data_IF_572787841181
#
_entry.id   IF_572787841181
#
_cell.length_a   1.000
_cell.length_b   1.000
_cell.length_c   1.000
_cell.angle_alpha   90.00
_cell.angle_beta   90.00
_cell.angle_gamma   90.00
#
_symmetry.space_group_name_H-M   'P 1'
#
loop_
_entity.id
_entity.type
_entity.pdbx_description
1 polymer ?
#
# COMPACT_ATOMS: atom_id res chain seq x y z
N UNK A 1 -30.49 -29.67 47.14
CA UNK A 1 -29.07 -29.33 46.31
C UNK A 1 -29.82 -29.35 44.92
N UNK A 2 -29.64 -28.30 44.20
CA UNK A 2 -29.45 -28.18 42.52
C UNK A 2 -30.03 -27.26 42.44
N UNK A 3 -29.12 -26.45 41.33
CA UNK A 3 -29.62 -24.73 41.08
C UNK A 3 -27.91 -24.34 40.63
N UNK A 4 -27.68 -24.95 39.34
CA UNK A 4 -26.46 -24.42 39.14
C UNK A 4 -26.03 -24.62 37.26
N UNK A 5 -27.24 -24.14 36.64
CA UNK A 5 -26.94 -24.74 35.22
C UNK A 5 -27.60 -23.49 34.40
N UNK A 6 -27.98 -22.52 35.30
CA UNK A 6 -28.13 -20.42 34.80
C UNK A 6 -27.42 -19.97 34.36
N UNK A 7 -26.16 -20.61 34.29
CA UNK A 7 -25.02 -19.36 34.27
C UNK A 7 -23.76 -19.88 32.72
N UNK A 8 -24.35 -21.48 32.15
CA UNK A 8 -23.31 -22.07 30.86
C UNK A 8 -23.86 -21.03 29.57
N UNK A 9 -25.03 -20.57 29.76
CA UNK A 9 -25.74 -20.00 27.90
C UNK A 9 -25.58 -19.27 27.58
N UNK A 10 -24.73 -18.27 28.78
CA UNK A 10 -24.57 -17.15 28.39
C UNK A 10 -23.03 -16.67 27.77
N UNK A 11 -22.11 -17.29 28.49
CA UNK A 11 -20.41 -17.29 27.74
C UNK A 11 -20.82 -17.78 26.30
N UNK A 12 -21.55 -19.05 25.98
CA UNK A 12 -21.14 -19.06 24.08
C UNK A 12 -21.57 -17.78 23.09
N UNK A 13 -22.07 -16.90 23.50
CA UNK A 13 -22.43 -15.80 22.57
C UNK A 13 -21.69 -14.93 22.25
N UNK A 14 -20.52 -14.60 23.19
CA UNK A 14 -19.30 -13.72 23.08
C UNK A 14 -18.33 -13.80 22.35
N UNK A 15 -17.58 -15.32 22.32
CA UNK A 15 -16.38 -15.64 21.75
C UNK A 15 -16.29 -15.91 20.08
N UNK A 16 -17.67 -15.62 18.71
CA UNK A 16 -17.89 -15.73 18.00
C UNK A 16 -17.25 -14.36 17.02
N UNK A 17 -16.66 -13.61 17.32
CA UNK A 17 -15.90 -12.62 16.18
C UNK A 17 -14.83 -13.75 15.81
N UNK A 18 -15.35 -14.71 15.00
CA UNK A 18 -14.53 -15.31 13.75
C UNK A 18 -14.16 -13.63 13.08
N UNK A 19 -12.81 -13.81 13.17
CA UNK A 19 -11.63 -13.38 12.37
C UNK A 19 -12.17 -13.22 11.27
N UNK A 20 -12.94 -12.30 10.49
CA UNK A 20 -13.52 -12.51 9.07
C UNK A 20 -12.14 -12.54 8.15
N UNK A 21 -11.82 -14.04 7.30
CA UNK A 21 -10.33 -13.81 6.57
C UNK A 21 -10.87 -12.23 5.66
N UNK A 22 -9.81 -11.39 5.79
CA UNK A 22 -9.79 -10.60 4.40
C UNK A 22 -9.92 -11.06 2.80
N UNK A 23 -10.66 -11.36 2.59
CA UNK A 23 -11.13 -12.02 1.30
C UNK A 23 -10.88 -10.39 0.77
N UNK A 24 -9.54 -10.58 0.04
CA UNK A 24 -8.75 -9.72 -0.21
C UNK A 24 -9.52 -9.70 -1.47
N UNK A 25 -10.24 -8.38 -2.42
CA UNK A 25 -11.10 -8.64 -3.96
C UNK A 25 -10.01 -8.52 -4.68
N UNK A 26 -9.06 -10.18 -4.81
CA UNK A 26 -8.42 -10.01 -5.91
C UNK A 26 -8.82 -9.19 -7.14
N UNK A 27 -9.58 -8.85 -7.71
CA UNK A 27 -9.87 -8.39 -9.20
C UNK A 27 -9.34 -6.62 -8.32
N UNK A 28 -9.66 -6.54 -7.65
CA UNK A 28 -9.29 -4.88 -7.31
C UNK A 28 -7.57 -4.70 -6.91
N UNK A 29 -7.26 -5.81 -6.34
CA UNK A 29 -5.70 -6.07 -6.21
C UNK A 29 -4.98 -5.84 -7.63
N UNK A 30 -5.59 -6.71 -8.45
CA UNK A 30 -4.89 -6.84 -9.51
C UNK A 30 -4.94 -5.74 -10.55
N UNK A 31 -6.08 -4.96 -10.03
CA UNK A 31 -6.20 -3.69 -10.81
C UNK A 31 -4.67 -2.51 -10.38
N UNK A 32 -4.04 -2.49 -9.51
CA UNK A 32 -2.94 -2.28 -9.15
C UNK A 32 -1.44 -2.27 -9.41
N UNK A 33 -1.85 -3.30 -10.58
CA UNK A 33 -0.59 -4.00 -11.78
C UNK A 33 0.04 -3.14 -12.72
N UNK A 34 0.98 -3.01 -12.64
CA UNK A 34 1.26 -2.02 -14.40
C UNK A 34 2.53 -0.63 -13.81
N UNK A 35 2.09 -0.11 -15.11
CA UNK A 35 2.86 1.26 -15.01
C UNK A 35 2.10 2.29 -14.61
N UNK A 36 2.82 3.65 -13.69
CA UNK A 36 2.21 4.60 -13.17
C UNK A 36 3.39 5.63 -13.03
N UNK A 37 2.94 6.81 -12.77
CA UNK A 37 3.56 8.15 -12.81
C UNK A 37 2.77 9.33 -11.81
N UNK A 38 3.41 9.92 -11.19
CA UNK A 38 2.79 10.87 -10.39
C UNK A 38 4.69 11.56 -10.19
N UNK A 39 4.81 11.98 -8.64
CA UNK A 39 6.14 12.63 -7.53
C UNK A 39 6.03 12.22 -6.44
N UNK A 40 6.75 12.69 -6.04
CA UNK A 40 7.37 12.36 -4.36
C UNK A 40 8.12 13.82 -3.77
N UNK A 41 7.68 13.96 -2.30
CA UNK A 41 8.02 14.99 -1.71
C UNK A 41 8.75 14.54 -0.45
N UNK A 42 9.37 14.90 0.19
CA UNK A 42 10.31 14.91 1.54
C UNK A 42 10.00 16.22 2.31
N UNK A 43 9.37 15.96 3.46
CA UNK A 43 8.63 17.44 4.49
C UNK A 43 9.34 17.73 5.36
N UNK A 44 10.79 17.16 5.20
CA UNK A 44 12.05 17.38 6.13
C UNK A 44 13.14 18.78 5.11
N UNK A 45 13.58 17.76 4.20
CA UNK A 45 14.62 18.28 3.54
C UNK A 45 13.64 19.45 2.15
N UNK A 46 12.64 19.68 1.86
CA UNK A 46 11.47 20.28 1.26
C UNK A 46 11.52 19.84 -0.48
N UNK A 47 12.43 18.42 -0.48
CA UNK A 47 12.80 18.20 -2.31
C UNK A 47 11.54 17.45 -2.26
N UNK A 48 11.35 17.43 -4.15
CA UNK A 48 10.29 16.96 -4.42
C UNK A 48 11.11 16.74 -5.89
N UNK A 49 10.08 15.52 -6.59
CA UNK A 49 10.48 15.58 -7.80
C UNK A 49 9.21 14.21 -8.56
N UNK A 50 9.55 14.11 -9.58
CA UNK A 50 8.93 13.25 -10.51
C UNK A 50 9.30 11.81 -10.05
N UNK A 51 8.36 10.86 -10.21
CA UNK A 51 8.46 9.84 -9.89
C UNK A 51 7.48 8.73 -10.37
N UNK A 52 8.13 7.65 -11.28
CA UNK A 52 7.47 6.83 -12.05
C UNK A 52 7.87 4.98 -11.11
N UNK A 53 6.30 4.80 -11.38
CA UNK A 53 6.54 3.45 -10.16
C UNK A 53 6.41 2.05 -11.06
N UNK A 54 6.16 0.94 -10.86
CA UNK A 54 5.68 -0.45 -11.76
C UNK A 54 5.48 -0.92 -10.80
N UNK A 55 3.97 -1.48 -10.29
CA UNK A 55 3.67 -2.16 -9.77
C UNK A 55 3.50 -3.87 -10.10
N UNK A 56 3.47 -5.34 -9.04
CA UNK A 56 3.31 -6.41 -9.42
C UNK A 56 2.61 -7.18 -8.54
N UNK A 57 1.65 -7.42 -8.80
CA UNK A 57 0.84 -8.42 -7.36
C UNK A 57 1.61 -9.87 -7.75
N UNK A 58 2.18 -10.16 -6.56
CA UNK A 58 3.14 -11.35 -6.22
C UNK A 58 1.61 -12.50 -5.66
N UNK A 59 0.71 -11.91 -4.97
CA UNK A 59 -0.11 -12.68 -4.71
C UNK A 59 -0.85 -11.99 -3.96
N UNK A 60 -2.09 -12.91 -3.29
CA UNK A 60 -3.33 -11.64 -2.38
C UNK A 60 -2.90 -10.67 -1.23
N UNK A 61 -1.62 -11.22 -1.09
CA UNK A 61 -1.26 -10.82 0.26
C UNK A 61 0.08 -9.65 0.21
N UNK A 62 0.68 -9.79 -1.05
CA UNK A 62 2.08 -9.26 -1.38
C UNK A 62 1.97 -8.17 -2.77
N UNK A 63 2.24 -7.41 -2.90
CA UNK A 63 2.94 -6.16 -3.65
C UNK A 63 4.29 -6.00 -4.07
N UNK A 64 4.71 -6.45 -4.94
CA UNK A 64 6.14 -5.62 -4.97
C UNK A 64 5.72 -4.02 -6.24
N UNK A 65 6.62 -2.90 -5.79
CA UNK A 65 6.82 -1.76 -5.97
C UNK A 65 8.15 -1.69 -6.57
N UNK A 66 7.99 -0.88 -7.49
CA UNK A 66 9.29 -0.71 -8.40
C UNK A 66 9.28 1.07 -8.36
N UNK A 67 9.92 1.95 -7.80
CA UNK A 67 9.85 3.15 -7.87
C UNK A 67 11.05 3.77 -8.68
N UNK A 68 11.54 4.48 -9.94
CA UNK A 68 12.07 5.27 -10.39
C UNK A 68 12.11 6.83 -10.67
N UNK A 69 12.85 7.62 -9.79
CA UNK A 69 12.85 9.27 -9.58
C UNK A 69 13.77 9.65 -9.78
N UNK A 70 13.71 10.93 -9.56
CA UNK A 70 15.17 12.15 -9.32
C UNK A 70 14.90 12.60 -8.34
N UNK A 71 16.15 12.74 -7.29
CA UNK A 71 16.42 13.35 -6.11
C UNK A 71 16.81 14.97 -6.57
N UNK A 72 16.41 16.45 -6.44
CA UNK A 72 17.23 16.92 -6.61
C UNK A 72 17.68 17.25 -7.98
N UNK A 73 16.44 16.76 -9.10
CA UNK A 73 16.08 16.64 -10.31
C UNK A 73 17.70 15.90 -10.71
N UNK A 74 18.64 15.50 -10.36
CA UNK A 74 19.61 15.40 -11.32
C UNK A 74 20.07 13.87 -10.58
N UNK A 75 20.41 13.34 -9.23
CA UNK A 75 19.94 11.85 -8.75
C UNK A 75 19.41 11.26 -8.89
N UNK A 76 19.69 10.30 -10.01
CA UNK A 76 18.27 8.86 -10.59
C UNK A 76 18.62 8.33 -8.66
N UNK A 77 17.14 7.77 -8.33
CA UNK A 77 17.52 6.74 -7.75
C UNK A 77 15.97 6.14 -8.09
N UNK A 78 16.44 4.29 -8.24
CA UNK A 78 15.94 3.47 -7.81
C UNK A 78 15.36 2.69 -6.74
N UNK A 79 14.34 2.38 -6.25
CA UNK A 79 13.96 1.56 -5.11
C UNK A 79 12.79 0.67 -5.02
N UNK A 80 13.14 -0.58 -4.81
CA UNK A 80 12.35 -1.38 -4.72
C UNK A 80 11.66 -2.34 -3.37
N UNK A 81 10.39 -2.84 -3.42
CA UNK A 81 10.35 -2.64 -2.00
C UNK A 81 8.87 -3.97 -2.20
N UNK A 82 8.81 -5.11 -1.63
CA UNK A 82 7.41 -5.45 -1.56
C UNK A 82 6.30 -4.95 -0.12
N UNK A 83 5.54 -5.09 -0.43
CA UNK A 83 4.09 -3.99 0.48
C UNK A 83 3.26 -5.45 0.90
N UNK A 84 2.92 -5.91 1.93
CA UNK A 84 2.27 -6.42 2.62
C UNK A 84 0.49 -5.65 2.51
N UNK A 85 -0.41 -6.73 2.21
CA UNK A 85 -2.12 -6.34 2.18
C UNK A 85 -2.14 -6.16 3.52
N UNK A 86 -2.70 -5.05 3.90
CA UNK A 86 -3.30 -5.33 5.32
C UNK A 86 -5.22 -5.06 6.00
N UNK A 87 -5.51 -4.60 4.62
CA UNK A 87 -6.96 -4.63 4.28
C UNK A 87 -7.36 -4.21 2.88
N UNK A 88 -8.66 -4.49 2.44
CA UNK A 88 -9.29 -4.47 1.70
C UNK A 88 -11.07 -4.26 1.58
N UNK A 89 -11.45 -3.56 1.98
CA UNK A 89 -12.41 -2.64 2.49
C UNK A 89 -12.79 -1.37 1.52
N UNK A 90 -14.65 -1.71 0.92
CA UNK A 90 -14.79 -0.20 0.16
C UNK A 90 -14.27 0.22 -1.18
N UNK A 91 -13.52 -0.73 -1.77
CA UNK A 91 -12.54 -0.17 -2.86
C UNK A 91 -10.97 0.28 -2.59
N UNK A 92 -11.41 0.24 -1.18
CA UNK A 92 -9.60 1.09 -0.72
C UNK A 92 -9.37 -0.45 -0.05
N UNK A 93 -8.06 -0.48 -0.69
CA UNK A 93 -6.58 -1.23 -0.39
C UNK A 93 -5.59 -0.54 0.81
N UNK A 94 -4.96 -0.82 1.91
CA UNK A 94 -4.33 -0.33 2.55
C UNK A 94 -2.98 -1.40 2.40
N UNK A 95 -1.93 -1.15 2.08
CA UNK A 95 -1.01 -1.58 2.18
C UNK A 95 -0.18 -1.03 3.05
N UNK A 96 1.23 -2.07 3.56
CA UNK A 96 2.70 -1.79 4.71
C UNK A 96 3.81 -2.13 4.29
N UNK A 97 4.92 -1.40 4.46
CA UNK A 97 6.33 -1.97 4.57
C UNK A 97 7.61 -1.66 5.00
N UNK A 98 8.47 -2.35 5.48
CA UNK A 98 9.39 -1.51 5.70
C UNK A 98 10.63 -2.08 4.69
N UNK A 99 11.77 -1.42 4.76
CA UNK A 99 12.82 -1.36 4.21
C UNK A 99 14.26 -0.88 5.31
N UNK A 100 15.19 -1.33 5.33
CA UNK A 100 16.62 -1.14 5.89
C UNK A 100 17.32 -0.65 4.99
N UNK A 101 17.71 1.14 5.09
CA UNK A 101 18.21 1.87 4.10
C UNK A 101 19.82 1.54 4.75
N UNK A 102 19.96 1.08 5.62
CA UNK A 102 21.60 1.28 6.67
C UNK A 102 21.49 2.61 7.24
N UNK A 103 22.65 2.25 8.23
CA UNK A 103 22.56 3.20 9.57
C UNK A 103 22.70 5.05 8.95
N UNK A 104 22.80 4.98 7.75
CA UNK A 104 23.14 6.19 7.25
C UNK A 104 21.81 6.73 6.90
N UNK A 105 20.92 5.60 7.04
CA UNK A 105 19.02 6.63 6.04
C UNK A 105 18.28 5.93 7.14
N UNK A 106 18.50 5.12 7.65
CA UNK A 106 17.44 4.30 8.96
C UNK A 106 16.81 3.59 8.41
N UNK A 107 15.49 2.81 9.16
CA UNK A 107 14.55 2.36 8.58
C UNK A 107 13.35 2.98 7.81
N UNK A 108 13.13 2.72 6.29
CA UNK A 108 12.02 3.37 5.86
C UNK A 108 10.58 2.48 6.07
N UNK A 109 9.86 3.06 6.73
CA UNK A 109 8.38 2.46 6.87
C UNK A 109 7.28 3.42 6.02
N UNK A 110 6.65 2.36 5.47
CA UNK A 110 5.58 2.83 4.65
C UNK A 110 3.70 2.73 4.64
N UNK A 111 2.99 3.65 4.67
CA UNK A 111 1.84 3.38 4.87
C UNK A 111 1.34 3.79 4.01
N UNK A 112 0.70 2.83 3.09
CA UNK A 112 -0.27 3.12 1.64
C UNK A 112 -1.63 2.97 1.63
N UNK A 113 -2.17 4.08 0.73
CA UNK A 113 -3.50 3.84 -0.01
C UNK A 113 -3.58 3.28 -1.14
N UNK A 114 -4.13 2.44 -1.70
CA UNK A 114 -4.94 2.44 -3.03
C UNK A 114 -5.60 2.56 -3.31
N UNK A 115 -6.42 3.47 -3.84
CA UNK A 115 -8.07 3.42 -4.07
C UNK A 115 -8.26 3.75 -6.16
N UNK A 116 -9.28 2.92 -6.65
CA UNK A 116 -8.87 2.91 -8.37
C UNK A 116 -7.93 3.55 -8.76
N UNK A 117 -7.52 4.35 -9.41
CA UNK A 117 -6.24 5.03 -9.59
C UNK A 117 -5.34 5.55 -9.51
N UNK A 118 -5.52 5.82 -7.98
CA UNK A 118 -4.43 6.10 -7.19
C UNK A 118 -3.64 5.29 -5.93
N UNK A 119 -2.15 5.68 -6.13
CA UNK A 119 -1.49 5.28 -5.16
C UNK A 119 -0.96 6.01 -4.05
N UNK A 120 -1.25 6.58 -3.04
CA UNK A 120 -0.28 7.54 -2.21
C UNK A 120 0.69 6.63 -0.78
N UNK A 121 1.46 6.78 -0.83
CA UNK A 121 2.58 6.11 0.24
C UNK A 121 3.02 7.51 0.87
N UNK A 122 2.99 7.03 2.37
CA UNK A 122 3.24 8.06 3.11
C UNK A 122 4.12 7.07 3.91
N UNK A 123 5.81 8.15 3.30
CA UNK A 123 6.66 7.24 4.32
C UNK A 123 7.02 8.16 5.53
N UNK A 124 7.88 7.07 6.13
CA UNK A 124 9.00 7.92 7.63
C UNK A 124 9.89 7.25 7.88
N UNK A 125 10.92 8.02 8.03
CA UNK A 125 12.30 7.61 8.59
C UNK A 125 12.47 7.76 10.71
N UNK A 126 13.52 7.86 11.25
CA UNK A 126 13.65 8.62 12.16
C UNK A 126 14.04 10.01 11.96
N UNK A 127 14.35 10.75 10.40
CA UNK A 127 15.15 11.74 9.85
C UNK A 127 14.75 12.48 8.42
N UNK A 128 13.48 11.80 8.34
CA UNK A 128 12.67 12.22 7.19
C UNK A 128 11.00 11.94 6.87
N UNK A 129 10.34 12.70 6.45
CA UNK A 129 8.97 11.95 6.63
C UNK A 129 8.31 12.45 4.89
N UNK A 130 7.33 11.60 4.10
CA UNK A 130 7.09 12.59 2.56
C UNK A 130 5.89 11.49 2.42
N UNK A 131 5.70 11.74 1.02
CA UNK A 131 4.82 11.23 0.07
C UNK A 131 5.08 10.71 -1.10
N UNK A 132 5.27 9.68 -1.14
CA UNK A 132 5.25 8.96 -2.99
C UNK A 132 3.97 9.03 -3.41
N UNK A 133 3.35 9.93 -4.66
CA UNK A 133 1.73 9.79 -4.99
C UNK A 133 2.40 9.69 -6.56
N UNK A 134 1.38 8.26 -6.97
CA UNK A 134 1.28 8.31 -8.33
C UNK A 134 -0.11 7.70 -8.86
N UNK A 135 -0.46 8.32 -9.91
CA UNK A 135 -1.72 7.78 -10.74
C UNK A 135 -1.56 6.91 -11.74
N UNK A 136 -2.23 5.90 -12.11
CA UNK A 136 -2.45 5.01 -13.13
C UNK A 136 -2.85 5.88 -14.55
N UNK A 137 -2.43 6.02 -15.10
CA UNK A 137 -2.81 6.64 -16.84
C UNK A 137 -4.05 5.71 -16.93
N UNK A 138 -5.24 6.17 -17.27
CA UNK A 138 -6.34 5.18 -18.66
C UNK A 138 -5.83 5.31 -19.69
N UNK A 139 -5.79 4.12 -20.11
CA UNK A 139 -5.72 3.98 -21.00
C UNK A 139 -6.75 4.39 -22.45
N UNK A 140 -5.89 5.29 -22.91
CA UNK A 140 -7.51 6.14 -23.89
C UNK A 140 -7.89 4.76 -25.03
N UNK A 141 -9.17 4.58 -24.95
CA UNK A 141 -9.40 3.60 -25.91
C UNK A 141 -9.63 4.57 -26.68
N UNK A 142 -8.23 4.03 -27.83
CA UNK A 142 -8.26 5.04 -29.09
C UNK A 142 -9.34 4.40 -29.68
N UNK A 143 -10.17 5.35 -30.24
CA UNK A 143 -11.09 4.59 -31.58
C UNK A 143 -10.39 3.74 -32.59
N UNK A 144 -10.74 2.60 -32.31
CA UNK A 144 -10.89 1.65 -34.11
C UNK A 144 -11.97 2.20 -34.84
N UNK A 145 -11.99 3.28 -35.61
CA UNK A 145 -12.83 3.55 -36.93
C UNK A 145 -11.94 2.93 -38.12
N UNK A 146 -12.82 2.32 -38.60
CA UNK A 146 -12.59 1.56 -39.94
C UNK A 146 -11.49 0.90 -40.00
#
# INVERSE_FOLDING_TARGET
MLGQHSKLIFFLILALIMSLPIQANAGELNNLSGNWSGQWSSDISNHKGTLKAKFTVLNEKQVQARFNGRFFKLIPFKFIVTLDVVSQKEGVTKLKGKHDLGRALGIYHYDVTYKGNEFIAKYHTDKDKGVFQVVKSRVSSGNTSD
#
